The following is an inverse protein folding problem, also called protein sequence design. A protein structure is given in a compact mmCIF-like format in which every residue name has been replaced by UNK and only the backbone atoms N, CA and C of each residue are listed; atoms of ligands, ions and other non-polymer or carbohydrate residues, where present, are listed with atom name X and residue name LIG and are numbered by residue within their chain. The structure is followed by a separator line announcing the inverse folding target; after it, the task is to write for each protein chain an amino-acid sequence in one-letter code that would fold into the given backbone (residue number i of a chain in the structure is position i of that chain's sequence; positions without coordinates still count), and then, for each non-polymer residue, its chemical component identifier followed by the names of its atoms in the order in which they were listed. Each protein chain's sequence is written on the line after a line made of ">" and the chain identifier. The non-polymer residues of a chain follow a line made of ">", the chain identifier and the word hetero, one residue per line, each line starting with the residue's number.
data_IF_067876192640
#
_entry.id   IF_067876192640
#
_cell.length_a   1.000
_cell.length_b   1.000
_cell.length_c   1.000
_cell.angle_alpha   90.00
_cell.angle_beta   90.00
_cell.angle_gamma   90.00
#
_symmetry.space_group_name_H-M   'P 1'
#
loop_
_entity.id
_entity.type
_entity.pdbx_description
1 polymer ?
#
# COMPACT_ATOMS: atom_id res chain seq x y z
N UNK A 1 59.77 32.49 13.47
CA UNK A 1 58.95 30.64 13.98
C UNK A 1 57.99 30.98 13.66
N UNK A 2 57.29 30.89 12.31
CA UNK A 2 55.81 31.08 12.50
C UNK A 2 55.10 29.54 13.08
N UNK A 3 54.24 29.63 13.41
CA UNK A 3 53.36 28.61 13.76
C UNK A 3 52.10 28.75 13.00
N UNK A 4 52.59 27.51 11.97
CA UNK A 4 50.86 27.65 10.85
C UNK A 4 49.79 26.43 12.19
N UNK A 5 48.61 27.36 12.24
CA UNK A 5 47.60 26.86 13.30
C UNK A 5 46.79 26.38 12.08
N UNK A 6 46.91 24.83 11.67
CA UNK A 6 45.97 23.95 11.10
C UNK A 6 44.76 24.04 11.82
N UNK A 7 43.97 25.00 11.83
CA UNK A 7 42.96 24.67 11.71
C UNK A 7 41.95 23.31 11.38
N UNK A 8 42.17 22.62 11.42
CA UNK A 8 41.37 21.13 11.30
C UNK A 8 39.79 21.65 11.26
N UNK A 9 39.35 21.99 10.06
CA UNK A 9 37.86 22.01 9.90
C UNK A 9 37.33 20.71 9.92
N UNK A 10 37.20 20.48 10.60
CA UNK A 10 35.63 18.51 10.63
C UNK A 10 34.48 19.50 10.14
N UNK A 11 34.51 19.53 8.94
CA UNK A 11 33.19 19.26 8.61
C UNK A 11 31.89 18.18 8.59
N UNK A 12 31.83 18.49 10.04
CA UNK A 12 31.00 17.36 10.45
C UNK A 12 29.37 17.02 8.65
N UNK A 13 29.76 16.24 8.62
CA UNK A 13 28.29 16.09 7.19
C UNK A 13 27.96 15.62 8.00
N UNK A 14 27.00 15.24 8.33
CA UNK A 14 25.57 15.66 9.15
C UNK A 14 24.99 14.76 8.10
N UNK A 15 25.10 13.64 7.50
CA UNK A 15 24.31 12.69 6.81
C UNK A 15 23.03 12.49 7.50
N UNK A 16 21.96 13.80 7.13
CA UNK A 16 20.54 13.62 7.33
C UNK A 16 20.08 12.24 6.36
N UNK A 17 19.63 11.07 7.64
CA UNK A 17 18.91 10.19 7.51
C UNK A 17 17.36 10.52 7.10
N UNK A 18 17.52 11.27 6.02
CA UNK A 18 15.90 10.93 5.79
C UNK A 18 15.97 9.35 5.25
N UNK A 19 15.04 9.34 6.84
CA UNK A 19 13.98 7.91 6.47
C UNK A 19 13.58 8.37 5.31
N UNK A 20 13.66 7.94 4.24
CA UNK A 20 12.63 8.26 3.09
C UNK A 20 11.76 6.87 3.32
N UNK A 21 10.68 6.70 3.99
CA UNK A 21 9.71 5.83 4.35
C UNK A 21 9.00 6.11 3.06
N UNK A 22 9.41 5.67 2.20
CA UNK A 22 8.72 5.63 0.78
C UNK A 22 7.52 5.46 1.26
N UNK A 23 6.39 6.37 1.26
CA UNK A 23 5.20 5.95 1.74
C UNK A 23 4.45 5.70 0.04
N UNK A 24 3.59 4.97 -0.02
CA UNK A 24 2.24 4.88 -0.73
C UNK A 24 1.81 5.80 -0.62
N UNK A 25 0.50 6.28 -1.50
CA UNK A 25 -0.83 7.26 -1.29
C UNK A 25 -2.05 6.87 -0.92
N UNK A 26 -2.61 7.42 -0.31
CA UNK A 26 -3.80 6.96 -0.04
C UNK A 26 -4.99 7.78 -0.93
N UNK A 27 -5.91 7.54 -1.58
CA UNK A 27 -6.58 7.46 -2.67
C UNK A 27 -8.24 7.68 -2.47
N UNK A 28 -8.79 8.37 -2.33
CA UNK A 28 -10.43 8.53 -2.03
C UNK A 28 -11.16 7.39 -2.81
N UNK A 29 -11.83 6.88 -2.95
CA UNK A 29 -12.92 5.52 -3.15
C UNK A 29 -13.53 6.06 -5.10
N UNK A 30 -13.87 7.19 -4.27
CA UNK A 30 -14.15 7.77 -5.98
C UNK A 30 -13.48 8.03 -7.40
N UNK A 31 -12.05 7.77 -7.01
CA UNK A 31 -10.93 7.43 -7.83
C UNK A 31 -10.71 5.94 -8.32
N UNK A 32 -11.02 5.18 -7.69
CA UNK A 32 -10.80 3.55 -7.97
C UNK A 32 -11.60 3.03 -9.78
N UNK A 33 -12.48 3.64 -9.73
CA UNK A 33 -13.09 3.41 -11.29
C UNK A 33 -11.60 3.89 -12.23
N UNK A 34 -11.07 4.68 -12.12
CA UNK A 34 -10.30 5.80 -13.06
C UNK A 34 -8.94 4.92 -12.97
N UNK A 35 -8.34 4.63 -12.03
CA UNK A 35 -7.18 3.53 -11.58
C UNK A 35 -7.40 2.36 -12.42
N UNK A 36 -8.38 1.61 -12.49
CA UNK A 36 -8.69 0.39 -12.76
C UNK A 36 -9.12 0.45 -14.70
N UNK A 37 -8.82 1.54 -14.92
CA UNK A 37 -9.22 2.18 -16.35
C UNK A 37 -7.61 2.21 -16.47
N UNK A 38 -6.89 2.44 -15.91
CA UNK A 38 -5.57 2.89 -15.54
C UNK A 38 -4.47 1.59 -15.65
N UNK A 39 -5.06 0.56 -15.44
CA UNK A 39 -4.66 -1.20 -15.55
C UNK A 39 -4.71 -1.15 -13.95
N UNK A 40 -4.61 -0.66 -12.96
CA UNK A 40 -4.67 -1.04 -11.60
C UNK A 40 -5.35 -1.96 -11.37
N UNK A 41 -5.14 -3.13 -10.50
CA UNK A 41 -6.22 -4.21 -10.18
C UNK A 41 -6.37 -3.89 -8.35
N UNK A 42 -7.66 -4.73 -8.37
CA UNK A 42 -8.14 -4.51 -6.67
C UNK A 42 -7.80 -5.52 -5.80
N UNK A 43 -7.33 -5.45 -5.14
CA UNK A 43 -6.89 -6.39 -3.67
C UNK A 43 -7.85 -6.16 -3.20
N UNK A 44 -8.73 -6.96 -2.28
CA UNK A 44 -9.71 -6.83 -1.27
C UNK A 44 -9.03 -7.80 -0.20
N UNK A 45 -7.94 -6.80 1.17
CA UNK A 45 -7.67 -7.39 2.01
C UNK A 45 -8.48 -8.37 3.26
N UNK A 46 -9.99 -8.06 3.42
CA UNK A 46 -10.87 -8.45 4.30
C UNK A 46 -10.70 -10.42 3.95
N UNK A 47 -11.36 -10.75 5.05
CA UNK A 47 -11.39 -12.36 5.71
C UNK A 47 -12.40 -12.86 4.23
N UNK A 48 -11.85 -14.31 4.20
CA UNK A 48 -12.53 -14.92 3.19
C UNK A 48 -14.09 -14.97 3.00
N UNK A 49 -14.49 -14.70 4.19
CA UNK A 49 -16.01 -14.92 4.52
C UNK A 49 -16.36 -13.50 4.50
N UNK A 50 -16.02 -12.21 4.62
CA UNK A 50 -16.23 -11.20 4.58
C UNK A 50 -16.06 -10.47 2.78
N UNK A 51 -15.31 -11.35 1.72
CA UNK A 51 -15.19 -11.66 0.68
C UNK A 51 -16.43 -11.90 -0.24
N UNK A 52 -16.79 -13.01 0.47
CA UNK A 52 -17.36 -14.36 -0.28
C UNK A 52 -18.73 -13.49 -0.06
N UNK A 53 -19.19 -13.13 1.13
CA UNK A 53 -20.71 -12.14 1.31
C UNK A 53 -20.57 -10.70 0.18
N UNK A 54 -19.81 -10.40 -0.31
CA UNK A 54 -19.64 -9.56 -1.35
C UNK A 54 -18.64 -8.95 -1.56
N UNK A 55 -18.41 -8.49 -2.85
CA UNK A 55 -16.89 -7.64 -3.36
C UNK A 55 -16.98 -7.03 -4.38
N UNK A 56 -16.15 -6.26 -4.84
CA UNK A 56 -16.06 -5.45 -6.14
C UNK A 56 -16.12 -6.79 -7.44
N UNK A 57 -16.53 -6.46 -8.59
CA UNK A 57 -16.04 -7.36 -9.48
C UNK A 57 -14.69 -7.37 -9.97
N UNK A 58 -14.10 -8.15 -10.07
CA UNK A 58 -12.79 -8.53 -10.58
C UNK A 58 -11.63 -8.16 -9.52
N UNK A 59 -11.95 -7.65 -8.45
CA UNK A 59 -10.85 -7.90 -6.90
C UNK A 59 -10.56 -9.41 -6.55
N UNK A 60 -9.47 -9.26 -6.51
CA UNK A 60 -8.24 -10.31 -6.15
C UNK A 60 -8.72 -10.20 -4.53
N UNK A 61 -8.62 -11.54 -3.61
CA UNK A 61 -9.10 -11.64 -2.21
C UNK A 61 -7.48 -12.00 -1.37
N UNK A 62 -6.97 -10.87 -1.15
CA UNK A 62 -5.52 -11.90 -0.17
C UNK A 62 -5.81 -11.12 1.26
N UNK A 63 -6.61 -11.94 2.08
CA UNK A 63 -6.57 -11.49 3.48
C UNK A 63 -5.06 -11.00 4.11
N UNK A 64 -5.64 -9.66 4.87
CA UNK A 64 -4.71 -9.26 5.98
C UNK A 64 -3.97 -9.72 6.90
N UNK A 65 -4.39 -11.22 7.54
CA UNK A 65 -3.75 -12.52 7.56
C UNK A 65 -3.05 -13.48 7.18
N UNK A 66 -3.02 -13.17 5.76
CA UNK A 66 -2.01 -14.39 5.37
C UNK A 66 -0.57 -12.66 4.48
N UNK A 67 -1.41 -12.10 4.17
CA UNK A 67 -0.12 -11.00 3.91
C UNK A 67 0.75 -10.72 5.31
N UNK A 68 0.21 -10.69 6.36
CA UNK A 68 1.04 -10.20 7.66
C UNK A 68 1.97 -12.16 7.98
N UNK A 69 1.78 -13.15 6.93
CA UNK A 69 2.17 -14.30 7.19
C UNK A 69 3.41 -14.18 5.84
N UNK A 70 3.17 -13.60 4.70
CA UNK A 70 4.15 -13.15 3.93
C UNK A 70 3.45 -14.26 2.66
N UNK A 71 2.58 -14.78 2.97
CA UNK A 71 1.37 -15.37 1.72
C UNK A 71 0.58 -14.37 0.83
N UNK A 72 1.37 -13.82 0.11
CA UNK A 72 0.60 -13.54 -0.86
C UNK A 72 1.19 -13.69 -2.58
N UNK A 73 1.63 -14.63 -2.82
CA UNK A 73 2.39 -15.28 -3.80
C UNK A 73 1.26 -15.27 -5.71
N UNK A 74 -0.05 -14.53 -5.11
CA UNK A 74 -0.92 -14.77 -5.89
C UNK A 74 -0.74 -13.09 -6.66
N UNK A 75 0.29 -12.14 -6.23
CA UNK A 75 0.82 -11.18 -6.56
C UNK A 75 1.52 -10.79 -7.30
N UNK A 76 2.04 -9.83 -8.22
CA UNK A 76 2.90 -10.41 -9.14
C UNK A 76 3.38 -8.51 -8.35
N UNK A 77 4.87 -8.79 -9.06
CA UNK A 77 5.77 -7.35 -9.08
C UNK A 77 5.65 -6.41 -9.63
N UNK A 78 5.30 -6.66 -10.71
CA UNK A 78 5.43 -5.63 -11.88
C UNK A 78 3.63 -5.26 -11.76
N UNK A 79 2.92 -6.04 -11.45
CA UNK A 79 1.62 -5.43 -11.38
C UNK A 79 1.49 -4.36 -9.73
N UNK A 80 0.43 -3.68 -10.46
CA UNK A 80 -0.13 -2.62 -9.59
C UNK A 80 -1.34 -2.63 -9.10
N UNK A 81 -1.29 -2.56 -7.84
CA UNK A 81 -2.51 -2.78 -7.14
C UNK A 81 -2.93 -1.68 -6.15
N UNK A 82 -4.50 -1.57 -6.20
CA UNK A 82 -5.41 -0.96 -5.47
C UNK A 82 -6.16 -1.80 -4.11
N UNK A 83 -5.51 -1.47 -2.77
CA UNK A 83 -6.08 -2.18 -1.41
C UNK A 83 -6.95 -1.83 -0.70
N UNK A 84 -8.18 -2.07 -0.91
CA UNK A 84 -9.32 -1.90 0.17
C UNK A 84 -9.59 -3.02 1.41
N UNK A 85 -10.55 -2.47 2.53
CA UNK A 85 -11.18 -3.48 3.39
C UNK A 85 -12.42 -3.12 3.33
N UNK A 86 -12.88 -2.97 4.72
CA UNK A 86 -14.19 -2.57 5.15
C UNK A 86 -14.12 -1.44 5.63
N UNK A 87 -13.57 -0.83 6.26
CA UNK A 87 -13.52 0.62 6.98
C UNK A 87 -12.34 1.42 6.42
N UNK A 88 -11.02 0.84 6.15
CA UNK A 88 -9.72 1.92 5.73
C UNK A 88 -8.90 1.59 6.56
N UNK A 89 -8.59 0.86 7.85
CA UNK A 89 -7.38 0.26 8.73
C UNK A 89 -6.65 -0.86 8.47
N UNK A 90 -7.50 -1.85 8.15
CA UNK A 90 -6.74 -3.17 7.55
C UNK A 90 -5.57 -3.18 6.35
N UNK A 91 -6.60 -2.00 5.58
CA UNK A 91 -6.21 -1.61 4.26
C UNK A 91 -4.85 -1.14 4.52
N UNK A 92 -4.50 0.03 5.35
CA UNK A 92 -3.52 0.59 5.08
C UNK A 92 -2.65 -0.17 6.26
N UNK A 93 -2.42 -1.35 7.03
CA UNK A 93 -1.76 -2.13 6.93
C UNK A 93 -1.47 -2.92 6.11
N UNK A 94 -2.11 -3.31 5.14
CA UNK A 94 -1.78 -4.43 4.26
C UNK A 94 -1.26 -3.70 3.13
N UNK A 95 -1.02 -2.46 2.98
CA UNK A 95 -0.64 -1.41 2.16
C UNK A 95 1.23 -1.34 2.87
N UNK A 96 1.09 -0.99 4.11
CA UNK A 96 2.49 -1.05 4.65
C UNK A 96 3.06 -1.94 4.22
N UNK A 97 2.62 -3.36 4.65
CA UNK A 97 3.36 -4.62 4.54
C UNK A 97 3.83 -5.10 2.93
N UNK A 98 2.55 -4.54 1.79
CA UNK A 98 2.73 -5.11 0.47
C UNK A 98 3.43 -3.74 0.09
N UNK A 99 4.18 -2.48 0.32
CA UNK A 99 5.08 -1.87 -0.21
C UNK A 99 6.16 -1.91 0.26
N UNK A 100 6.71 -2.22 2.00
CA UNK A 100 7.91 -2.76 2.50
C UNK A 100 8.05 -4.07 1.29
N UNK A 101 7.52 -5.32 0.64
CA UNK A 101 7.59 -6.27 0.34
C UNK A 101 7.68 -6.19 -1.43
N UNK A 102 8.18 -4.75 -1.79
CA UNK A 102 8.37 -3.95 -3.11
C UNK A 102 7.85 -3.79 -4.25
N UNK A 103 6.09 -4.01 -3.69
CA UNK A 103 4.93 -3.83 -4.86
C UNK A 103 4.38 -2.55 -4.52
N UNK A 104 3.62 -1.78 -5.84
CA UNK A 104 3.12 -0.71 -5.61
C UNK A 104 2.17 -0.76 -5.38
N UNK A 105 1.82 -0.06 -4.97
CA UNK A 105 0.14 -0.31 -3.57
C UNK A 105 -0.13 1.17 -3.71
N UNK A 106 -1.79 1.20 -3.90
CA UNK A 106 -2.50 2.61 -3.26
C UNK A 106 -2.86 2.20 -2.52
N UNK A 107 -3.30 2.87 -1.15
CA UNK A 107 -4.69 2.80 0.25
C UNK A 107 -5.92 3.01 -0.47
N UNK A 108 -6.86 2.91 -0.08
CA UNK A 108 -8.35 3.39 -0.24
C UNK A 108 -8.25 3.74 1.42
N UNK A 109 -8.57 5.17 1.22
CA UNK A 109 -9.24 5.55 2.51
C UNK A 109 -10.25 5.03 3.18
N UNK A 110 -11.43 5.09 2.50
CA UNK A 110 -12.43 4.62 2.72
C UNK A 110 -12.27 2.87 2.74
N UNK A 111 -13.83 2.52 2.78
CA UNK A 111 -13.46 0.78 2.76
C UNK A 111 -15.26 0.18 1.94
N UNK A 112 -15.24 -0.98 2.10
CA UNK A 112 -16.56 -1.67 1.38
C UNK A 112 -17.80 -1.32 2.21
N UNK A 113 -17.73 -0.21 3.24
CA UNK A 113 -19.03 -0.17 3.97
C UNK A 113 -19.61 1.16 3.47
N UNK A 114 -18.92 1.92 2.68
CA UNK A 114 -19.06 2.81 1.74
C UNK A 114 -18.96 2.61 0.10
N UNK A 115 -18.83 1.81 -0.35
CA UNK A 115 -18.66 1.53 -1.65
C UNK A 115 -20.27 1.03 -2.31
N UNK A 116 -20.16 2.27 -3.24
CA UNK A 116 -22.03 2.12 -3.98
C UNK A 116 -21.50 1.77 -5.23
N UNK A 117 -20.95 1.00 -5.34
CA UNK A 117 -20.84 0.47 -6.97
C UNK A 117 -21.14 -0.96 -6.77
N UNK A 118 -20.71 -1.40 -7.87
CA UNK A 118 -21.07 -2.94 -7.96
C UNK A 118 -20.60 -3.81 -6.85
N UNK A 119 -21.10 -4.80 -6.63
CA UNK A 119 -20.53 -5.64 -5.79
C UNK A 119 -21.42 -7.52 -6.39
N UNK A 120 -20.43 -8.15 -6.55
CA UNK A 120 -20.79 -9.75 -7.16
C UNK A 120 -21.12 -10.61 -5.46
N UNK A 121 -21.18 -11.58 -5.46
CA UNK A 121 -21.03 -12.37 -4.43
C UNK A 121 -20.94 -14.33 -5.02
N UNK A 122 -20.88 -14.84 -4.63
CA UNK A 122 -20.72 -16.78 -5.53
C UNK A 122 -22.11 -16.83 -5.11
#
# INVERSE_FOLDING_TARGET
>A
MQKILISLVVLLLLAGCSTNQASFETIDMNTIENKVADGWKIVDVREVEEFENGHIPNALNVPLSSISQGEHSVLEQDQKYIIICQSGNRSKTASEQLHKAGFEVLNVKQGMGSWTGDIVSP
#
